data_IF_249415508399
#
_entry.id   IF_249415508399
#
_cell.length_a   1.000
_cell.length_b   1.000
_cell.length_c   1.000
_cell.angle_alpha   90.00
_cell.angle_beta   90.00
_cell.angle_gamma   90.00
#
_symmetry.space_group_name_H-M   'P 1'
#
loop_
_entity.id
_entity.type
_entity.pdbx_description
1 polymer ?
#
# COMPACT_ATOMS: atom_id res chain seq x y z
N UNK A 1 16.43 1.18 22.59
CA UNK A 1 17.50 1.51 24.26
C UNK A 1 17.42 0.02 24.41
N UNK A 2 19.04 -0.18 24.79
CA UNK A 2 19.26 -1.62 25.74
C UNK A 2 18.82 -1.87 27.00
N UNK A 3 18.15 -3.01 27.04
CA UNK A 3 17.89 -3.56 28.76
C UNK A 3 18.64 -2.97 29.46
N UNK A 4 18.42 -2.37 30.58
CA UNK A 4 19.27 -1.75 31.90
C UNK A 4 20.21 -3.44 32.32
N UNK A 5 20.03 -3.78 32.01
CA UNK A 5 21.13 -5.09 32.26
C UNK A 5 21.90 -5.16 31.73
N UNK A 6 21.63 -4.71 30.29
CA UNK A 6 22.84 -4.60 29.36
C UNK A 6 23.54 -3.50 29.92
N UNK A 7 22.95 -2.08 29.98
CA UNK A 7 23.70 -0.94 29.93
C UNK A 7 24.77 -1.34 31.61
N UNK A 8 24.04 -1.93 32.65
CA UNK A 8 25.55 -1.79 33.57
C UNK A 8 26.28 -3.13 33.18
N UNK A 9 26.16 -3.75 32.57
CA UNK A 9 27.59 -4.08 31.98
C UNK A 9 28.35 -3.67 31.09
N UNK A 10 28.21 -2.57 30.62
CA UNK A 10 29.28 -1.39 30.38
C UNK A 10 29.07 -1.50 29.40
N UNK A 11 30.15 -0.44 28.47
CA UNK A 11 30.27 -0.12 27.04
C UNK A 11 29.94 -1.60 26.32
N UNK A 12 30.82 -2.40 26.01
CA UNK A 12 31.46 -3.16 25.30
C UNK A 12 30.39 -4.58 25.59
N UNK A 13 28.59 -4.41 26.55
CA UNK A 13 27.89 -5.34 26.40
C UNK A 13 26.38 -4.39 25.57
N UNK A 14 26.85 -3.57 25.70
CA UNK A 14 25.51 -2.04 24.99
C UNK A 14 26.43 -2.71 23.36
N UNK A 15 27.47 -2.79 22.93
CA UNK A 15 27.98 -2.71 21.49
C UNK A 15 27.65 -4.09 21.02
N UNK A 16 28.23 -5.19 21.95
CA UNK A 16 28.17 -6.30 21.50
C UNK A 16 25.86 -6.80 21.41
N UNK A 17 25.38 -6.21 21.96
CA UNK A 17 23.63 -6.19 22.09
C UNK A 17 23.45 -5.61 20.89
N UNK A 18 24.22 -4.12 20.27
CA UNK A 18 23.51 -3.38 19.21
C UNK A 18 23.93 -4.61 18.05
N UNK A 19 25.36 -5.04 17.86
CA UNK A 19 25.94 -5.75 16.85
C UNK A 19 24.95 -7.34 16.55
N UNK A 20 24.44 -7.39 17.99
CA UNK A 20 23.28 -8.91 18.06
C UNK A 20 22.20 -8.08 17.05
N UNK A 21 21.34 -7.07 17.26
CA UNK A 21 20.55 -6.86 16.36
C UNK A 21 20.33 -6.55 15.17
N UNK A 22 22.43 -5.99 15.19
CA UNK A 22 22.05 -5.93 13.38
C UNK A 22 22.52 -7.09 12.86
N UNK A 23 22.79 -8.10 13.32
CA UNK A 23 22.88 -9.63 13.00
C UNK A 23 21.19 -10.29 12.39
N UNK A 24 20.62 -9.85 13.81
CA UNK A 24 19.08 -10.59 13.67
C UNK A 24 17.84 -9.53 13.07
N UNK A 25 18.22 -8.10 13.15
CA UNK A 25 17.22 -7.15 12.06
C UNK A 25 17.66 -7.11 10.87
N UNK A 26 17.46 -8.40 10.04
CA UNK A 26 16.72 -8.05 8.79
C UNK A 26 15.75 -7.21 8.61
N UNK A 27 16.43 -5.68 8.20
CA UNK A 27 15.14 -4.49 8.54
C UNK A 27 14.06 -5.31 7.68
N UNK A 28 13.21 -5.80 8.18
CA UNK A 28 11.52 -5.76 7.25
C UNK A 28 11.31 -4.22 6.96
N UNK A 29 11.38 -4.08 5.54
CA UNK A 29 10.89 -2.76 5.14
C UNK A 29 8.94 -2.94 5.13
N UNK A 30 8.17 -2.07 6.00
CA UNK A 30 7.03 -2.27 6.11
C UNK A 30 6.60 -1.49 5.29
N UNK A 31 6.02 -1.61 4.16
CA UNK A 31 5.23 -0.65 3.47
C UNK A 31 3.90 -0.48 3.05
N UNK A 32 2.88 0.52 3.30
CA UNK A 32 1.85 0.97 3.24
C UNK A 32 1.46 1.15 1.47
N UNK A 33 0.22 0.25 1.38
CA UNK A 33 -0.16 0.50 0.13
C UNK A 33 -1.84 0.41 -0.15
N UNK A 34 -2.44 1.60 -0.68
CA UNK A 34 -3.83 2.21 -0.07
C UNK A 34 -4.53 1.54 -1.54
N UNK A 35 -5.53 0.90 -1.40
CA UNK A 35 -6.52 1.25 -2.68
C UNK A 35 -7.70 1.71 -2.47
N UNK A 36 -7.24 2.62 -3.84
CA UNK A 36 -8.48 3.77 -3.67
C UNK A 36 -9.33 3.40 -5.35
N UNK A 37 -10.60 4.11 -5.12
CA UNK A 37 -11.51 3.50 -6.36
C UNK A 37 -13.14 3.56 -6.21
N UNK A 38 -13.74 3.37 -6.79
CA UNK A 38 -15.53 3.33 -6.76
C UNK A 38 -15.45 1.95 -6.24
N UNK A 39 -16.86 2.25 -5.40
CA UNK A 39 -17.72 0.99 -4.41
C UNK A 39 -17.78 -0.12 -6.50
N UNK A 40 -17.64 -1.63 -6.06
CA UNK A 40 -17.46 -2.53 -6.48
C UNK A 40 -16.19 -2.53 -7.75
N UNK A 41 -15.77 -1.78 -8.00
CA UNK A 41 -14.75 -1.61 -9.16
C UNK A 41 -13.57 -2.95 -8.86
N UNK A 42 -13.28 -3.54 -7.80
CA UNK A 42 -12.81 -5.09 -7.44
C UNK A 42 -11.26 -4.93 -6.95
N UNK A 43 -11.27 -3.74 -5.81
CA UNK A 43 -9.97 -3.49 -4.95
C UNK A 43 -9.91 -4.52 -4.26
N UNK A 44 -11.14 -5.05 -3.52
CA UNK A 44 -10.70 -6.50 -2.64
C UNK A 44 -10.48 -7.51 -3.55
N UNK A 45 -11.00 -7.73 -4.66
CA UNK A 45 -10.56 -8.83 -5.31
C UNK A 45 -9.29 -8.89 -6.17
N UNK A 46 -9.00 -7.45 -6.35
CA UNK A 46 -7.30 -7.67 -6.73
C UNK A 46 -6.20 -7.40 -5.80
N UNK A 47 -6.64 -7.35 -4.45
CA UNK A 47 -5.76 -7.63 -3.12
C UNK A 47 -5.84 -8.81 -2.79
N UNK A 48 -7.02 -10.03 -3.07
CA UNK A 48 -6.65 -11.38 -3.19
C UNK A 48 -5.88 -11.88 -4.17
N UNK A 49 -6.03 -11.20 -5.40
CA UNK A 49 -4.89 -11.99 -6.65
C UNK A 49 -3.56 -11.47 -6.41
N UNK A 50 -3.22 -10.59 -5.84
CA UNK A 50 -1.98 -10.35 -5.47
C UNK A 50 -1.76 -10.71 -4.01
N UNK A 51 -2.24 -11.27 -3.37
CA UNK A 51 -1.68 -12.68 -2.08
C UNK A 51 -1.25 -13.94 -2.99
N UNK A 52 -2.35 -14.36 -4.39
CA UNK A 52 -2.29 -15.58 -4.89
C UNK A 52 -3.34 -16.42 -4.58
N UNK A 53 -4.52 -15.91 -4.11
CA UNK A 53 -5.78 -16.26 -3.50
C UNK A 53 -6.81 -16.12 -4.85
N UNK A 54 -7.42 -17.22 -5.07
CA UNK A 54 -8.67 -17.59 -5.92
C UNK A 54 -9.80 -16.30 -6.21
N UNK A 55 -10.22 -16.14 -7.40
CA UNK A 55 -10.91 -15.23 -7.40
C UNK A 55 -12.42 -15.71 -6.42
N UNK A 56 -13.10 -14.42 -5.89
CA UNK A 56 -14.12 -14.88 -5.58
C UNK A 56 -15.50 -14.37 -6.17
N UNK A 57 -16.42 -14.58 -7.17
CA UNK A 57 -17.29 -14.00 -7.61
C UNK A 57 -18.57 -13.28 -6.97
N UNK A 58 -18.19 -14.03 -5.62
CA UNK A 58 -19.28 -13.51 -4.62
C UNK A 58 -18.91 -12.57 -3.52
N UNK A 59 -17.58 -11.74 -4.08
CA UNK A 59 -17.23 -11.08 -2.78
C UNK A 59 -18.05 -9.84 -1.78
N UNK A 60 -18.15 -9.88 -1.13
CA UNK A 60 -18.80 -9.31 -0.22
C UNK A 60 -18.99 -7.43 -0.62
N UNK A 61 -19.09 -7.07 -0.24
CA UNK A 61 -18.79 -5.32 -0.10
C UNK A 61 -18.33 -5.17 1.35
N UNK A 62 -16.79 -4.34 0.71
CA UNK A 62 -16.01 -3.82 1.97
C UNK A 62 -16.73 -3.06 2.89
N UNK A 63 -16.95 -2.91 3.53
CA UNK A 63 -17.27 -2.02 4.68
C UNK A 63 -16.10 -0.96 6.04
N UNK A 64 -16.34 -0.43 5.29
CA UNK A 64 -14.79 0.22 6.58
C UNK A 64 -13.53 -0.09 5.93
N UNK A 65 -12.43 -0.31 6.54
CA UNK A 65 -11.49 -0.42 6.30
C UNK A 65 -10.87 -2.02 6.43
N UNK A 66 -10.44 -2.60 5.42
CA UNK A 66 -9.24 -4.14 5.85
C UNK A 66 -8.35 -4.19 5.53
N UNK A 67 -7.73 -4.17 6.77
CA UNK A 67 -5.87 -3.96 6.06
C UNK A 67 -5.73 -5.71 6.26
N UNK A 68 -4.71 -5.98 5.02
CA UNK A 68 -4.36 -7.19 4.69
C UNK A 68 -2.61 -7.34 4.62
N UNK A 69 -2.05 -8.49 5.73
CA UNK A 69 -0.97 -8.62 5.29
C UNK A 69 -0.39 -9.32 4.11
N UNK A 70 0.99 -9.29 3.42
CA UNK A 70 1.40 -9.73 2.34
C UNK A 70 2.82 -9.64 2.15
N UNK A 71 3.43 -10.58 2.53
CA UNK A 71 5.00 -10.89 2.23
C UNK A 71 5.52 -11.14 1.20
N UNK A 72 6.84 -10.34 1.02
CA UNK A 72 7.02 -10.27 -0.71
C UNK A 72 8.50 -10.79 -0.40
N UNK A 73 9.13 -12.35 -0.60
CA UNK A 73 10.14 -12.27 -0.25
C UNK A 73 11.03 -12.52 -1.87
N UNK A 74 10.62 -12.16 -2.74
CA UNK A 74 11.33 -11.84 -3.95
C UNK A 74 11.78 -10.26 -4.27
N UNK A 75 13.52 -10.39 -4.39
CA UNK A 75 13.80 -9.24 -4.29
C UNK A 75 15.42 -9.42 -3.11
N UNK A 76 15.81 -8.09 -2.67
CA UNK A 76 17.37 -7.87 -2.11
C UNK A 76 16.91 -8.32 -1.14
N UNK A 77 15.29 -7.76 -0.24
CA UNK A 77 14.92 -7.83 1.08
C UNK A 77 13.82 -8.13 1.07
N UNK A 78 13.24 -8.87 2.43
CA UNK A 78 11.74 -9.04 2.35
C UNK A 78 11.30 -8.06 2.94
N UNK A 79 10.00 -7.76 2.09
CA UNK A 79 8.79 -6.78 2.58
C UNK A 79 7.89 -6.92 2.66
N UNK A 80 7.60 -6.52 4.21
CA UNK A 80 6.08 -6.53 4.41
C UNK A 80 5.21 -5.46 3.91
N UNK A 81 4.35 -5.67 3.24
CA UNK A 81 3.50 -4.68 2.34
C UNK A 81 2.26 -4.74 2.92
N UNK A 82 1.67 -3.63 3.77
CA UNK A 82 0.29 -3.34 4.81
C UNK A 82 -0.43 -2.82 2.80
N UNK A 83 -1.38 -4.07 2.64
CA UNK A 83 -2.74 -3.49 2.18
C UNK A 83 -3.81 -3.12 2.37
N UNK A 84 -4.31 -1.95 2.48
CA UNK A 84 -5.32 -1.13 2.97
C UNK A 84 -6.51 -0.88 1.47
N UNK A 85 -7.58 -1.81 1.84
CA UNK A 85 -8.84 -1.96 0.96
C UNK A 85 -9.97 -1.42 1.72
N UNK A 86 -9.83 0.22 1.38
CA UNK A 86 -11.03 0.85 1.42
C UNK A 86 -12.50 0.12 0.99
N UNK A 87 -13.41 0.54 1.78
CA UNK A 87 -14.85 0.56 1.37
C UNK A 87 -15.23 2.04 0.20
N UNK A 88 -15.47 1.48 -0.76
CA UNK A 88 -15.42 2.69 -2.30
C UNK A 88 -16.56 3.87 -1.79
N UNK A 89 -17.21 3.50 -0.79
CA UNK A 89 -18.35 4.78 -0.41
C UNK A 89 -17.36 5.42 0.70
N UNK A 90 -16.70 4.75 1.45
CA UNK A 90 -16.87 5.22 3.05
C UNK A 90 -15.23 6.08 2.95
N UNK A 91 -14.67 5.97 2.12
CA UNK A 91 -13.09 6.97 1.70
C UNK A 91 -13.68 8.04 1.78
N UNK A 92 -14.61 8.89 1.28
CA UNK A 92 -15.31 9.56 1.19
C UNK A 92 -15.38 10.80 2.54
N UNK A 93 -15.51 9.51 3.78
CA UNK A 93 -15.79 10.36 5.09
C UNK A 93 -14.99 10.82 5.71
N UNK A 94 -14.58 12.41 6.30
CA UNK A 94 -13.75 12.74 6.65
C UNK A 94 -12.97 12.18 7.48
N UNK A 95 -13.09 11.15 8.34
CA UNK A 95 -12.49 10.12 8.90
C UNK A 95 -11.16 9.29 8.83
N UNK A 96 -11.67 8.77 6.92
CA UNK A 96 -10.87 8.16 6.18
C UNK A 96 -9.90 8.86 5.74
N UNK A 97 -10.04 10.79 5.78
CA UNK A 97 -8.28 11.17 5.47
C UNK A 97 -7.36 11.24 6.31
N UNK A 98 -7.93 10.69 7.52
CA UNK A 98 -6.19 10.69 8.57
C UNK A 98 -5.50 9.77 8.01
N UNK A 99 -6.14 8.29 7.31
CA UNK A 99 -5.36 7.11 6.94
C UNK A 99 -4.51 7.39 6.21
N UNK A 100 -4.69 8.47 4.75
CA UNK A 100 -3.93 8.57 3.85
C UNK A 100 -2.47 9.39 4.21
N UNK A 101 -1.61 9.02 3.53
CA UNK A 101 -0.26 9.13 4.46
C UNK A 101 0.59 9.59 3.28
N UNK A 102 1.32 10.34 3.22
CA UNK A 102 2.77 11.21 2.25
C UNK A 102 3.94 9.71 2.05
N UNK A 103 3.80 8.42 2.72
CA UNK A 103 4.71 7.70 2.59
C UNK A 103 4.09 6.22 2.23
N UNK A 104 3.30 6.61 1.05
CA UNK A 104 2.58 4.99 0.95
C UNK A 104 2.47 5.27 -0.57
N UNK A 105 1.95 4.17 -0.98
CA UNK A 105 2.14 3.70 -2.43
C UNK A 105 0.37 3.42 -2.63
N UNK A 106 0.31 4.00 -3.76
CA UNK A 106 -1.61 4.26 -3.94
C UNK A 106 -1.72 3.41 -5.19
N UNK A 107 -3.07 2.76 -5.35
CA UNK A 107 -3.37 1.83 -6.44
C UNK A 107 -4.79 2.27 -6.50
N UNK A 108 -5.31 3.30 -7.78
CA UNK A 108 -6.06 3.94 -8.15
C UNK A 108 -7.14 2.63 -8.72
N UNK A 109 -8.00 1.70 -8.66
CA UNK A 109 -8.75 0.96 -9.14
C UNK A 109 -10.10 1.43 -9.77
N UNK A 110 -10.12 1.25 -11.05
CA UNK A 110 -11.10 1.75 -12.46
C UNK A 110 -11.95 0.33 -12.77
N UNK A 111 -12.96 0.50 -12.77
CA UNK A 111 -13.66 -0.53 -13.87
C UNK A 111 -14.19 -0.05 -15.24
N UNK A 112 -14.73 0.95 -15.49
CA UNK A 112 -15.14 1.39 -16.87
C UNK A 112 -16.17 1.17 -17.53
N UNK A 113 -17.27 0.55 -16.16
CA UNK A 113 -18.61 0.51 -16.05
C UNK A 113 -19.27 2.20 -15.82
N UNK A 114 -18.89 2.55 -15.65
CA UNK A 114 -19.77 4.06 -15.23
C UNK A 114 -18.47 5.13 -15.25
N UNK A 115 -19.29 6.33 -15.34
CA UNK A 115 -18.92 7.63 -15.27
C UNK A 115 -17.82 7.40 -14.73
N UNK A 116 -16.31 7.02 -14.62
CA UNK A 116 -15.58 6.96 -13.81
C UNK A 116 -14.80 8.38 -13.61
N UNK A 117 -14.45 8.50 -12.80
CA UNK A 117 -14.11 10.43 -12.14
C UNK A 117 -12.28 9.84 -11.85
N UNK A 118 -11.45 9.37 -12.98
CA UNK A 118 -10.43 9.37 -12.22
C UNK A 118 -9.16 10.78 -11.60
N UNK A 119 -9.70 11.64 -12.12
CA UNK A 119 -9.02 12.82 -11.95
C UNK A 119 -10.07 13.59 -10.62
N UNK A 120 -11.05 13.10 -9.77
CA UNK A 120 -11.39 13.26 -9.04
C UNK A 120 -10.34 12.24 -7.93
N UNK A 121 -10.50 11.22 -7.89
CA UNK A 121 -9.53 10.01 -7.10
C UNK A 121 -7.68 10.63 -6.77
N UNK A 122 -7.24 11.03 -8.23
CA UNK A 122 -6.14 11.92 -8.34
C UNK A 122 -5.82 12.70 -7.58
N UNK A 123 -7.22 13.78 -7.76
CA UNK A 123 -6.65 14.96 -6.91
C UNK A 123 -7.09 14.93 -5.46
N UNK A 124 -7.78 13.87 -5.19
CA UNK A 124 -7.63 13.26 -3.81
C UNK A 124 -6.48 12.83 -2.86
N UNK A 125 -5.85 12.00 -3.57
CA UNK A 125 -4.30 11.44 -3.45
C UNK A 125 -3.50 12.74 -3.42
N UNK A 126 -3.74 13.56 -4.06
CA UNK A 126 -2.45 15.23 -4.53
C UNK A 126 -2.68 15.65 -3.42
N UNK A 127 -4.33 15.86 -2.71
CA UNK A 127 -4.55 16.52 -1.53
C UNK A 127 -3.59 16.17 0.10
N UNK A 128 -4.20 14.35 -0.23
CA UNK A 128 -3.60 14.12 1.51
C UNK A 128 -2.32 13.43 1.60
N UNK A 129 -2.39 12.71 -0.23
CA UNK A 129 -0.90 11.53 -0.39
C UNK A 129 0.36 12.60 -0.61
N UNK A 130 -0.02 13.71 -0.93
CA UNK A 130 1.20 14.23 -1.11
C UNK A 130 2.31 14.41 -2.26
N UNK A 131 1.87 13.53 -3.06
CA UNK A 131 2.65 12.93 -4.04
C UNK A 131 3.35 12.14 -4.54
N UNK A 132 2.49 11.53 -3.44
CA UNK A 132 3.22 9.60 -3.32
C UNK A 132 2.84 9.08 -4.51
N UNK A 133 2.99 7.89 -4.69
CA UNK A 133 3.19 7.34 -6.38
C UNK A 133 1.94 6.97 -6.45
N UNK A 134 1.61 6.67 -7.46
CA UNK A 134 0.17 6.07 -8.13
C UNK A 134 0.12 4.79 -8.88
N UNK A 135 -0.08 3.96 -8.88
CA UNK A 135 -0.01 2.90 -10.18
C UNK A 135 -1.82 2.87 -10.51
N UNK A 136 -2.49 3.29 -11.91
CA UNK A 136 -3.38 3.14 -12.05
C UNK A 136 -3.79 1.72 -12.70
N UNK A 137 -4.83 1.18 -12.26
CA UNK A 137 -5.69 -0.11 -12.56
C UNK A 137 -6.77 0.09 -13.18
N UNK A 138 -6.60 -0.17 -14.76
CA UNK A 138 -8.00 -0.35 -15.70
C UNK A 138 -8.60 -2.05 -15.35
N UNK A 139 -9.49 -2.39 -14.09
CA UNK A 139 -9.79 -3.87 -13.75
C UNK A 139 -10.99 -3.86 -14.87
N UNK A 140 -11.54 -5.62 -14.49
CA UNK A 140 -12.63 -6.07 -15.46
C UNK A 140 -12.31 -5.96 -16.65
N UNK A 141 -11.23 -5.60 -17.48
CA UNK A 141 -10.80 -5.52 -18.56
C UNK A 141 -11.60 -6.77 -19.40
N UNK A 142 -11.90 -7.98 -18.82
CA UNK A 142 -12.29 -8.97 -19.85
C UNK A 142 -14.38 -8.48 -19.69
N UNK A 143 -14.69 -7.80 -19.13
CA UNK A 143 -16.18 -6.91 -19.52
C UNK A 143 -15.87 -5.74 -20.14
N UNK A 144 -15.28 -4.80 -20.19
CA UNK A 144 -15.30 -3.90 -20.84
C UNK A 144 -13.87 -3.98 -21.51
N UNK A 145 -13.22 -4.34 -22.13
CA UNK A 145 -12.06 -4.40 -22.52
C UNK A 145 -11.70 -2.91 -24.02
N UNK A 146 -13.19 -2.43 -24.39
CA UNK A 146 -12.94 -0.46 -24.99
C UNK A 146 -12.63 0.20 -23.83
N UNK A 147 -12.26 0.08 -22.82
CA UNK A 147 -12.28 0.81 -21.75
C UNK A 147 -11.06 1.38 -21.52
N UNK A 148 -11.03 2.81 -21.97
CA UNK A 148 -9.19 3.61 -21.46
C UNK A 148 -8.76 4.54 -21.35
N UNK A 149 -8.32 5.27 -20.82
CA UNK A 149 -7.89 6.46 -20.48
C UNK A 149 -7.05 7.31 -21.64
N UNK A 150 -6.99 9.06 -21.40
CA UNK A 150 -6.23 9.89 -22.14
C UNK A 150 -5.04 9.59 -21.10
N UNK A 151 -4.31 8.53 -21.27
CA UNK A 151 -3.13 8.55 -20.21
C UNK A 151 -1.82 9.89 -20.89
N UNK A 152 -1.98 10.22 -21.76
CA UNK A 152 -0.82 11.24 -21.51
C UNK A 152 -1.13 12.44 -21.44
N UNK A 153 -2.79 12.88 -21.54
CA UNK A 153 -3.16 13.92 -20.72
C UNK A 153 -3.09 13.58 -18.99
N UNK A 154 -3.37 12.37 -18.42
CA UNK A 154 -3.26 12.11 -16.91
C UNK A 154 -1.95 12.40 -16.22
N UNK A 155 -0.75 11.64 -17.09
CA UNK A 155 0.55 11.33 -16.56
C UNK A 155 1.08 13.34 -16.56
N UNK A 156 0.53 13.88 -17.84
CA UNK A 156 1.53 15.52 -17.69
C UNK A 156 0.51 16.07 -16.68
N UNK A 157 -0.44 15.53 -16.45
CA UNK A 157 -1.71 17.27 -15.08
C UNK A 157 -0.95 16.46 -13.65
N UNK A 158 -0.72 14.50 -13.75
CA UNK A 158 -0.54 14.00 -12.19
C UNK A 158 0.55 13.67 -12.74
N UNK A 159 1.67 14.30 -12.09
CA UNK A 159 3.12 13.58 -12.87
C UNK A 159 3.39 12.16 -11.62
N UNK A 160 3.00 12.35 -10.25
CA UNK A 160 3.02 11.13 -9.31
C UNK A 160 2.39 10.02 -9.63
N UNK A 161 1.62 10.11 -11.41
CA UNK A 161 0.96 8.63 -11.47
C UNK A 161 2.41 7.86 -12.65
N UNK A 162 2.64 6.88 -11.75
CA UNK A 162 3.97 5.61 -12.25
C UNK A 162 3.16 5.30 -13.62
N UNK A 163 2.60 4.21 -13.99
CA UNK A 163 1.62 3.75 -14.93
C UNK A 163 0.37 3.37 -14.72
N UNK A 164 0.23 2.38 -15.58
CA UNK A 164 -1.15 2.19 -15.99
C UNK A 164 -1.23 0.55 -16.43
N UNK A 165 -2.19 0.00 -15.69
CA UNK A 165 -2.15 -1.76 -16.17
C UNK A 165 -3.59 -2.10 -16.17
N UNK A 166 -3.52 -3.22 -17.44
CA UNK A 166 -5.25 -3.60 -17.63
C UNK A 166 -5.12 -4.93 -16.91
N UNK A 167 -6.54 -4.72 -16.04
CA UNK A 167 -5.98 -6.31 -15.06
C UNK A 167 -7.68 -6.73 -15.10
N UNK A 168 -7.82 -8.35 -15.25
CA UNK A 168 -8.93 -8.78 -14.50
C UNK A 168 -8.70 -9.61 -13.52
N UNK A 169 -9.34 -9.85 -12.69
CA UNK A 169 -8.93 -10.47 -11.33
C UNK A 169 -10.23 -12.07 -11.56
N UNK A 170 -11.13 -11.75 -12.37
CA UNK A 170 -11.82 -13.04 -12.70
C UNK A 170 -11.15 -14.20 -13.97
N UNK A 171 -10.11 -13.31 -14.83
CA UNK A 171 -9.31 -14.46 -16.06
C UNK A 171 -8.04 -14.34 -15.47
N UNK A 172 -7.40 -13.65 -14.43
CA UNK A 172 -5.92 -13.42 -14.04
C UNK A 172 -5.39 -12.77 -15.17
N UNK A 173 -6.05 -12.12 -15.89
CA UNK A 173 -4.66 -11.49 -17.23
C UNK A 173 -4.49 -10.06 -16.64
N UNK A 174 -3.22 -9.82 -17.23
CA UNK A 174 -2.61 -8.57 -16.24
C UNK A 174 -1.95 -8.79 -15.30
N UNK A 175 -2.58 -9.40 -14.12
CA UNK A 175 -2.34 -9.77 -12.55
C UNK A 175 -1.42 -9.51 -12.36
N UNK A 176 -0.14 -10.78 -12.87
CA UNK A 176 1.27 -11.01 -12.97
C UNK A 176 2.19 -9.59 -13.07
N UNK A 177 1.87 -8.52 -14.36
CA UNK A 177 2.67 -7.77 -14.41
C UNK A 177 2.11 -6.41 -14.17
N UNK A 178 0.88 -6.34 -13.31
CA UNK A 178 0.82 -5.49 -12.40
C UNK A 178 1.40 -5.55 -11.42
N UNK A 179 1.75 -6.70 -10.41
CA UNK A 179 2.17 -7.28 -9.39
C UNK A 179 3.89 -6.89 -9.54
N UNK A 180 4.07 -7.41 -10.45
CA UNK A 180 5.99 -7.26 -10.65
C UNK A 180 6.09 -5.54 -10.48
N UNK A 181 5.16 -4.62 -11.47
CA UNK A 181 5.44 -3.11 -11.26
C UNK A 181 5.03 -2.74 -9.74
N UNK A 182 4.45 -3.52 -9.29
CA UNK A 182 4.33 -3.14 -7.68
C UNK A 182 5.14 -3.51 -6.61
N UNK A 183 5.40 -4.63 -7.05
CA UNK A 183 6.71 -5.14 -6.43
C UNK A 183 8.45 -4.30 -6.74
N UNK A 184 8.04 -4.12 -7.70
CA UNK A 184 9.30 -3.17 -8.22
C UNK A 184 9.31 -1.52 -7.94
N UNK A 185 7.96 -0.67 -7.79
CA UNK A 185 8.29 0.29 -7.03
C UNK A 185 8.20 -0.27 -5.15
N UNK A 186 7.55 -0.98 -4.75
CA UNK A 186 7.82 -1.27 -3.22
C UNK A 186 9.32 -1.38 -3.02
N UNK A 187 10.09 -2.00 -3.60
CA UNK A 187 11.67 -1.77 -3.63
C UNK A 187 12.80 -0.94 -3.56
N UNK A 188 11.72 -0.21 -4.50
CA UNK A 188 12.48 1.91 -4.88
C UNK A 188 12.32 2.27 -3.24
N UNK A 189 11.10 1.96 -3.16
CA UNK A 189 10.65 2.71 -1.43
C UNK A 189 11.56 2.14 -0.35
N UNK A 190 11.51 0.73 -0.27
CA UNK A 190 12.17 0.29 0.48
C UNK A 190 13.75 0.54 0.99
N UNK A 191 14.08 0.66 -0.24
CA UNK A 191 15.98 1.45 -0.59
C UNK A 191 15.91 2.41 -0.28
N UNK A 192 14.79 3.93 -0.43
CA UNK A 192 14.82 5.67 0.37
C UNK A 192 14.68 5.04 1.50
N UNK A 193 13.94 3.95 2.18
CA UNK A 193 13.82 4.39 3.97
C UNK A 193 15.47 3.47 4.40
N UNK A 194 16.14 2.41 3.51
CA UNK A 194 17.18 2.05 4.57
C UNK A 194 18.54 3.23 4.52
N UNK A 195 18.36 3.99 3.25
CA UNK A 195 19.59 5.02 2.84
C UNK A 195 18.73 6.43 4.05
N UNK A 196 17.68 6.64 4.10
CA UNK A 196 17.51 7.32 5.33
C UNK A 196 17.62 7.43 6.70
N UNK A 197 18.10 5.89 7.16
CA UNK A 197 18.51 4.83 8.44
C UNK A 197 19.58 5.22 8.30
N UNK A 198 20.77 5.07 7.45
CA UNK A 198 22.17 5.68 7.43
C UNK A 198 22.91 6.34 7.67
N UNK A 199 21.90 7.76 7.25
CA UNK A 199 22.31 8.49 7.67
C UNK A 199 21.84 9.66 9.16
N UNK A 200 20.94 9.44 9.48
CA UNK A 200 20.02 10.11 10.75
C UNK A 200 19.85 9.15 11.81
N UNK A 201 19.93 9.44 12.49
CA UNK A 201 19.60 8.57 14.24
C UNK A 201 18.28 8.93 14.60
N UNK A 202 17.50 9.06 13.51
CA UNK A 202 16.15 9.66 14.19
C UNK A 202 15.26 8.56 14.04
N UNK A 203 14.41 8.08 14.88
CA UNK A 203 13.78 7.36 15.25
C UNK A 203 12.66 6.72 13.98
N UNK A 204 12.63 5.89 13.44
CA UNK A 204 11.60 5.94 12.98
C UNK A 204 10.39 5.18 13.51
N UNK A 205 9.23 6.63 13.26
CA UNK A 205 8.17 5.85 14.02
C UNK A 205 7.24 4.99 12.61
N UNK A 206 7.20 3.59 12.90
CA UNK A 206 6.11 2.46 12.11
C UNK A 206 4.68 3.35 12.03
N UNK A 207 4.64 3.29 10.76
CA UNK A 207 3.62 4.14 9.95
C UNK A 207 2.16 4.03 11.01
N UNK A 208 2.06 3.73 12.11
CA UNK A 208 1.02 3.68 13.19
C UNK A 208 0.93 4.89 13.83
N UNK A 209 0.61 5.97 13.68
CA UNK A 209 0.36 6.77 15.21
C UNK A 209 -0.70 5.64 16.24
N UNK A 210 0.15 6.37 17.51
CA UNK A 210 -0.63 5.12 18.37
C UNK A 210 -2.33 5.50 18.36
N UNK A 211 -2.63 6.90 17.61
CA UNK A 211 -4.18 7.07 17.83
C UNK A 211 -5.00 5.73 16.88
N UNK A 212 -4.21 5.68 15.57
CA UNK A 212 -4.58 4.65 14.45
C UNK A 212 -4.67 3.22 15.06
N UNK A 213 -3.88 2.84 16.57
CA UNK A 213 -4.40 1.90 16.57
C UNK A 213 -5.87 1.69 17.83
N UNK A 214 -5.74 2.57 18.42
CA UNK A 214 -7.40 2.85 19.33
C UNK A 214 -8.26 2.56 18.52
N UNK A 215 -8.73 3.37 17.65
CA UNK A 215 -9.74 3.05 16.77
C UNK A 215 -10.16 1.20 16.30
N UNK A 216 -8.81 0.44 16.14
CA UNK A 216 -9.39 -0.89 15.29
C UNK A 216 -9.77 -1.35 16.70
N UNK A 217 -9.38 -1.15 17.94
CA UNK A 217 -9.87 -1.96 19.16
C UNK A 217 -11.02 -1.50 19.23
N UNK A 218 -11.91 -0.92 18.86
CA UNK A 218 -13.48 -0.49 19.23
C UNK A 218 -14.52 -0.27 18.77
N UNK A 219 -13.51 -1.20 17.01
CA UNK A 219 -14.65 -1.82 15.85
C UNK A 219 -15.04 -3.07 15.77
N UNK A 220 -14.68 -3.74 16.74
CA UNK A 220 -14.59 -5.42 17.19
C UNK A 220 -15.46 -5.47 18.18
N UNK A 221 -16.51 -4.83 18.76
CA UNK A 221 -17.60 -5.44 20.09
C UNK A 221 -18.67 -4.51 19.21
N UNK A 222 -19.60 -5.14 18.38
CA UNK A 222 -21.04 -4.60 18.13
C UNK A 222 -21.40 -5.95 17.73
#
# INVERSE_FOLDING_TARGET
SPPLEIVYQGLRAIQAYFASLEGESRLLAEVKVILVGEGASGKTSLTRCLRGEQFNPKEETTHGIRIQKWEINEGARPIRCNLWDFGGQEIMHATHQFFLSRRSLYVLVLDGRRDERPEYWLRYIESFGGGSPVLVVLNKYDTNPGFDLNRPFLKKKYPFIVDFYRTSCRTGNGIRAFRRALEEELDKDAIIASENLSGSNQFFNTGFREDEKMWLSTSGAG
#
